data_IF_882719505591
#
_entry.id   IF_882719505591
#
_cell.length_a   1.000
_cell.length_b   1.000
_cell.length_c   1.000
_cell.angle_alpha   90.00
_cell.angle_beta   90.00
_cell.angle_gamma   90.00
#
_symmetry.space_group_name_H-M   'P 1'
#
loop_
_entity.id
_entity.type
_entity.pdbx_description
1 polymer ?
#
# COMPACT_ATOMS: atom_id res chain seq x y z
N UNK A 1 6.40 1.28 -7.60
CA UNK A 1 5.13 1.39 -7.86
C UNK A 1 4.11 1.74 -6.42
N UNK A 2 3.74 2.73 -6.30
CA UNK A 2 3.06 3.37 -5.52
C UNK A 2 1.44 2.59 -5.64
N UNK A 3 1.06 2.10 -4.48
CA UNK A 3 0.14 1.61 -4.48
C UNK A 3 -1.02 2.63 -3.70
N UNK A 4 -1.83 2.02 -2.26
CA UNK A 4 -2.20 2.88 -1.73
C UNK A 4 -2.00 4.53 -1.48
N UNK A 5 -0.19 4.81 -1.68
CA UNK A 5 0.43 5.72 -1.70
C UNK A 5 0.62 6.72 -2.81
N UNK A 6 -0.05 6.33 -3.81
CA UNK A 6 0.21 6.82 -5.20
C UNK A 6 -1.07 8.30 -5.23
N UNK A 7 -1.48 8.79 -4.78
CA UNK A 7 -2.36 10.16 -4.55
C UNK A 7 -3.26 10.04 -5.26
N UNK A 8 -3.61 8.71 -5.97
CA UNK A 8 -5.20 8.37 -6.94
C UNK A 8 -6.26 9.32 -6.01
N UNK A 9 -7.51 10.00 -7.02
CA UNK A 9 -8.60 10.37 -6.37
C UNK A 9 -9.31 9.19 -6.19
N UNK A 10 -9.29 7.73 -5.89
CA UNK A 10 -10.01 6.55 -5.65
C UNK A 10 -8.91 5.45 -5.79
N UNK A 11 -8.79 5.52 -4.76
CA UNK A 11 -7.63 4.44 -3.97
C UNK A 11 -8.73 2.92 -3.92
N UNK A 12 -9.24 2.29 -4.92
CA UNK A 12 -9.49 0.75 -4.49
C UNK A 12 -8.60 -0.16 -5.48
N UNK A 13 -9.03 -1.19 -4.98
CA UNK A 13 -8.01 -2.34 -5.32
C UNK A 13 -7.81 -2.45 -7.22
N UNK A 14 -9.02 -2.25 -7.93
CA UNK A 14 -8.94 -1.53 -9.26
C UNK A 14 -8.31 -0.45 -10.32
N UNK A 15 -8.25 0.11 -9.17
CA UNK A 15 -7.66 1.66 -9.45
C UNK A 15 -6.00 1.34 -9.22
N UNK A 16 -5.81 0.97 -8.58
CA UNK A 16 -4.03 0.72 -8.28
C UNK A 16 -3.37 -0.28 -8.92
N UNK A 17 -4.37 -1.43 -9.44
CA UNK A 17 -4.08 -2.24 -10.11
C UNK A 17 -3.92 -1.49 -11.42
N UNK A 18 -4.69 -0.97 -12.16
CA UNK A 18 -4.16 -0.05 -13.55
C UNK A 18 -3.03 0.80 -13.24
N UNK A 19 -2.80 1.81 -12.07
CA UNK A 19 -1.99 2.19 -11.82
C UNK A 19 -0.33 1.79 -11.82
N UNK A 20 -0.35 0.32 -10.69
CA UNK A 20 0.36 -0.53 -11.53
C UNK A 20 1.06 -0.94 -12.55
N UNK A 21 -0.34 -0.92 -13.89
CA UNK A 21 0.13 -1.56 -15.18
C UNK A 21 -0.32 -3.25 -15.35
N UNK A 22 -1.15 -3.25 -13.50
CA UNK A 22 -1.42 -5.05 -13.92
C UNK A 22 -2.77 -4.58 -14.40
N UNK A 23 -2.75 -5.67 -15.90
CA UNK A 23 -4.36 -5.99 -16.52
C UNK A 23 -5.64 -6.46 -16.22
N UNK A 24 -5.49 -6.96 -14.40
CA UNK A 24 -6.27 -7.33 -13.75
C UNK A 24 -6.42 -7.29 -12.02
N UNK A 25 -7.15 -6.56 -11.60
CA UNK A 25 -6.94 -6.73 -9.75
C UNK A 25 -6.36 -7.81 -9.11
N UNK A 26 -6.70 -8.69 -10.10
CA UNK A 26 -6.73 -10.12 -9.45
C UNK A 26 -4.73 -10.22 -8.92
N UNK A 27 -3.90 -9.69 -8.80
CA UNK A 27 -2.55 -9.55 -8.20
C UNK A 27 -2.80 -8.93 -6.83
N UNK A 28 -3.40 -7.42 -6.94
CA UNK A 28 -4.12 -6.88 -5.59
C UNK A 28 -4.66 -7.38 -4.63
N UNK A 29 -5.69 -8.14 -5.28
CA UNK A 29 -6.83 -9.16 -4.64
C UNK A 29 -6.19 -10.32 -3.66
N UNK A 30 -5.14 -11.04 -4.73
CA UNK A 30 -4.09 -12.27 -3.97
C UNK A 30 -3.35 -11.47 -2.88
N UNK A 31 -3.09 -10.37 -2.94
CA UNK A 31 -2.10 -9.50 -2.21
C UNK A 31 -3.11 -9.84 -0.49
N UNK A 32 -3.79 -8.53 -0.78
CA UNK A 32 -4.83 -8.47 0.36
C UNK A 32 -5.32 -10.27 0.88
N UNK A 33 -5.85 -10.93 0.28
CA UNK A 33 -6.84 -12.29 0.59
C UNK A 33 -5.87 -13.07 0.85
N UNK A 34 -4.41 -13.72 0.32
CA UNK A 34 -4.21 -14.73 -0.17
C UNK A 34 -2.90 -14.59 0.85
N UNK A 35 -2.02 -13.58 0.53
CA UNK A 35 -0.44 -13.05 0.78
C UNK A 35 -0.32 -14.09 2.87
N UNK A 36 0.64 -14.47 2.88
CA UNK A 36 1.03 -14.62 4.63
C UNK A 36 1.58 -13.30 4.40
N UNK A 37 1.17 -12.34 5.44
CA UNK A 37 1.85 -11.61 5.86
C UNK A 37 2.17 -11.69 7.07
N UNK A 38 4.36 -11.27 7.47
CA UNK A 38 4.85 -10.64 8.80
C UNK A 38 3.99 -9.83 8.95
N UNK A 39 2.94 -9.95 9.99
CA UNK A 39 2.39 -8.90 11.00
C UNK A 39 3.14 -7.90 11.52
N UNK A 40 3.91 -8.32 12.04
CA UNK A 40 5.01 -7.33 12.93
C UNK A 40 5.99 -5.95 11.87
N UNK A 41 6.26 -7.21 10.99
CA UNK A 41 7.21 -6.35 9.57
C UNK A 41 6.00 -5.50 8.71
N UNK A 42 5.13 -5.86 8.31
CA UNK A 42 4.27 -4.72 6.96
C UNK A 42 3.68 -3.66 8.46
N UNK A 43 3.56 -4.19 9.96
CA UNK A 43 3.34 -3.03 11.08
C UNK A 43 4.77 -1.92 10.97
N UNK A 44 5.70 -2.22 10.99
CA UNK A 44 7.02 -1.71 10.99
C UNK A 44 6.75 -0.80 10.14
N UNK A 45 6.86 -1.68 8.85
CA UNK A 45 6.97 -0.60 7.24
C UNK A 45 6.37 0.46 7.28
N UNK A 46 4.82 0.26 7.49
CA UNK A 46 3.85 0.67 7.11
C UNK A 46 4.02 2.05 8.37
N UNK A 47 4.34 1.86 9.30
CA UNK A 47 4.83 2.91 10.42
C UNK A 47 5.88 3.82 10.04
N UNK A 48 7.23 3.32 9.18
CA UNK A 48 7.82 3.76 9.29
C UNK A 48 7.63 4.99 7.95
N UNK A 49 7.02 4.38 6.94
CA UNK A 49 6.54 5.21 5.90
C UNK A 49 5.18 6.60 6.88
N UNK A 50 4.32 6.37 7.54
CA UNK A 50 3.77 7.55 8.19
C UNK A 50 4.45 8.43 8.55
N UNK A 51 5.40 7.83 9.85
CA UNK A 51 6.47 8.86 10.32
C UNK A 51 7.09 9.23 9.57
N UNK A 52 7.79 8.60 8.50
CA UNK A 52 8.73 9.87 7.49
C UNK A 52 7.95 10.32 6.55
N UNK A 53 6.55 10.59 6.85
CA UNK A 53 6.03 11.46 5.77
C UNK A 53 4.77 12.52 6.42
N UNK A 54 4.61 12.05 7.77
CA UNK A 54 3.81 12.98 8.32
C UNK A 54 4.67 12.94 10.28
N UNK A 55 5.51 12.41 10.36
CA UNK A 55 6.13 12.92 11.62
C UNK A 55 6.72 14.19 11.42
N UNK A 56 6.66 15.07 12.71
CA UNK A 56 7.16 16.07 13.49
C UNK A 56 8.67 15.27 13.88
N UNK A 57 9.45 15.91 13.89
CA UNK A 57 11.00 15.32 14.29
C UNK A 57 11.31 16.44 15.49
N UNK A 58 10.30 17.20 15.85
CA UNK A 58 10.87 17.66 16.91
C UNK A 58 9.44 17.98 17.78
N UNK A 59 8.73 16.84 17.67
CA UNK A 59 7.86 16.78 18.77
C UNK A 59 7.89 15.51 20.11
#
# INVERSE_FOLDING_TARGET
MCGLAAGLDRRNGWTIAEHAGEVSPDGMQRLLRRAEFDVDGVRDDVRELVVGHLGDPDA
#
